data_IF_959563394166
#
_entry.id   IF_959563394166
#
_cell.length_a   1.000
_cell.length_b   1.000
_cell.length_c   1.000
_cell.angle_alpha   90.00
_cell.angle_beta   90.00
_cell.angle_gamma   90.00
#
_symmetry.space_group_name_H-M   'P 1'
#
loop_
_entity.id
_entity.type
_entity.pdbx_description
1 polymer ?
#
# COMPACT_ATOMS: atom_id res chain seq x y z
N UNK A 1 -56.98 41.73 14.07
CA UNK A 1 -55.41 41.62 14.61
C UNK A 1 -55.29 39.97 13.59
N UNK A 2 -54.18 39.94 12.57
CA UNK A 2 -53.89 38.90 12.31
C UNK A 2 -52.67 38.12 12.65
N UNK A 3 -52.53 37.40 13.24
CA UNK A 3 -51.04 36.60 13.66
C UNK A 3 -50.28 36.17 12.34
N UNK A 4 -49.08 36.57 11.60
CA UNK A 4 -48.44 36.09 10.93
C UNK A 4 -47.48 35.24 11.56
N UNK A 5 -48.05 33.64 11.63
CA UNK A 5 -46.69 33.11 12.47
C UNK A 5 -45.75 32.51 11.11
N UNK A 6 -44.93 33.05 10.92
CA UNK A 6 -43.17 32.67 10.51
C UNK A 6 -42.75 31.06 10.35
N UNK A 7 -42.94 30.71 9.77
CA UNK A 7 -42.43 29.35 9.84
C UNK A 7 -40.87 29.17 9.37
N UNK A 8 -39.83 29.47 10.23
CA UNK A 8 -38.45 29.25 9.93
C UNK A 8 -38.39 27.55 9.08
N UNK A 9 -38.19 28.04 7.44
CA UNK A 9 -37.40 26.84 7.35
C UNK A 9 -35.97 25.92 7.95
N UNK A 10 -35.86 25.36 8.29
CA UNK A 10 -34.20 25.05 8.92
C UNK A 10 -34.08 23.94 8.00
N UNK A 11 -32.52 24.97 6.67
CA UNK A 11 -32.05 24.02 5.71
C UNK A 11 -31.29 23.10 6.95
N UNK A 12 -31.06 21.61 6.57
CA UNK A 12 -30.20 20.89 7.12
C UNK A 12 -29.25 20.69 6.13
N UNK A 13 -28.17 20.99 6.21
CA UNK A 13 -26.96 20.75 5.53
C UNK A 13 -26.29 19.62 5.86
N UNK A 14 -26.37 18.70 4.65
CA UNK A 14 -26.18 17.35 4.25
C UNK A 14 -24.48 17.43 4.63
N UNK A 15 -23.67 17.19 4.97
CA UNK A 15 -22.02 17.47 4.81
C UNK A 15 -21.52 16.24 3.92
N UNK A 16 -22.18 15.92 2.99
CA UNK A 16 -21.07 14.48 2.12
C UNK A 16 -19.87 14.44 2.43
N UNK A 17 -19.60 13.51 3.14
CA UNK A 17 -18.07 13.29 3.14
C UNK A 17 -17.76 12.07 2.12
N UNK A 18 -16.92 13.23 1.47
CA UNK A 18 -16.15 12.37 0.27
C UNK A 18 -15.41 10.72 0.65
N UNK A 19 -16.03 9.77 0.03
CA UNK A 19 -15.00 8.37 0.55
C UNK A 19 -13.63 9.36 -0.03
N UNK A 20 -12.95 8.82 1.73
CA UNK A 20 -11.21 8.65 1.35
C UNK A 20 -10.46 7.93 0.70
N UNK A 21 -10.02 8.42 -0.41
CA UNK A 21 -9.24 7.53 -1.72
C UNK A 21 -7.74 6.89 -1.03
N UNK A 22 -8.21 5.64 -1.77
CA UNK A 22 -6.71 5.06 -0.83
C UNK A 22 -5.53 5.71 -1.63
N UNK A 23 -4.60 5.93 -0.74
CA UNK A 23 -3.51 6.75 -1.45
C UNK A 23 -2.53 5.57 -1.67
N UNK A 24 -1.37 5.80 -2.98
CA UNK A 24 -0.60 5.43 -2.45
C UNK A 24 1.19 5.56 -2.22
N UNK A 25 2.20 5.01 -1.71
CA UNK A 25 3.74 5.14 -1.45
C UNK A 25 4.17 4.89 -2.73
N UNK A 26 5.46 5.18 -3.50
CA UNK A 26 6.17 4.82 -4.59
C UNK A 26 7.42 4.37 -3.77
N UNK A 27 8.04 3.06 -3.83
CA UNK A 27 9.60 3.33 -3.22
C UNK A 27 10.27 2.90 -4.05
N UNK A 28 11.68 3.24 -4.67
CA UNK A 28 12.07 4.71 -4.07
C UNK A 28 11.79 5.71 -4.10
N UNK A 29 11.67 6.62 -3.45
CA UNK A 29 11.04 8.15 -3.67
C UNK A 29 11.88 8.77 -4.73
N UNK A 30 10.79 9.06 -5.78
CA UNK A 30 11.03 9.98 -6.56
C UNK A 30 10.90 9.19 -8.05
N UNK A 31 10.72 8.06 -8.15
CA UNK A 31 10.31 6.43 -8.92
C UNK A 31 8.86 6.95 -9.35
N UNK A 32 8.30 7.28 -8.98
CA UNK A 32 6.67 7.55 -9.32
C UNK A 32 6.48 7.76 -11.02
N UNK A 33 7.33 8.66 -11.52
CA UNK A 33 7.01 8.99 -12.78
C UNK A 33 8.42 8.66 -14.22
N UNK A 34 9.21 7.66 -13.23
CA UNK A 34 10.33 7.45 -13.53
C UNK A 34 10.72 6.55 -13.79
N UNK A 35 11.41 5.64 -14.38
CA UNK A 35 11.97 4.67 -14.52
C UNK A 35 12.99 4.33 -13.72
N UNK A 36 13.18 3.33 -12.91
CA UNK A 36 14.48 3.00 -12.38
C UNK A 36 15.83 2.51 -13.40
N UNK A 37 16.80 2.16 -12.84
CA UNK A 37 18.35 1.89 -13.58
C UNK A 37 18.76 0.64 -14.08
N UNK A 38 17.71 -0.38 -13.14
CA UNK A 38 17.87 -1.41 -13.16
C UNK A 38 16.38 -2.54 -13.68
N UNK A 39 16.44 -3.66 -13.64
CA UNK A 39 14.86 -4.52 -14.13
C UNK A 39 15.11 -5.94 -14.01
N UNK A 40 14.53 -6.81 -12.98
CA UNK A 40 15.08 -8.30 -12.34
C UNK A 40 13.79 -8.93 -12.09
N UNK A 41 13.40 -10.33 -12.96
CA UNK A 41 12.83 -11.23 -13.04
C UNK A 41 12.64 -11.78 -11.42
N UNK A 42 13.54 -12.00 -10.92
CA UNK A 42 13.46 -12.62 -9.23
C UNK A 42 12.61 -13.65 -9.28
N UNK A 43 11.79 -13.34 -8.13
CA UNK A 43 10.70 -14.63 -7.56
C UNK A 43 9.66 -14.50 -8.45
N UNK A 44 9.36 -13.62 -9.25
CA UNK A 44 8.02 -13.75 -10.04
C UNK A 44 8.27 -13.71 -11.18
N UNK A 45 9.37 -13.83 -11.70
CA UNK A 45 9.79 -14.20 -13.31
C UNK A 45 10.80 -15.55 -13.16
N UNK A 46 11.02 -16.26 -12.23
CA UNK A 46 11.87 -17.45 -11.83
C UNK A 46 11.10 -19.03 -12.45
N UNK A 47 11.26 -19.62 -12.85
CA UNK A 47 10.55 -20.85 -13.05
C UNK A 47 10.89 -22.11 -11.95
N UNK A 48 11.64 -21.52 -11.36
CA UNK A 48 12.59 -22.28 -10.06
C UNK A 48 12.06 -21.91 -8.58
N UNK A 49 11.83 -22.62 -7.72
CA UNK A 49 12.00 -22.19 -6.65
C UNK A 49 12.82 -21.21 -6.25
N UNK A 50 12.35 -20.08 -4.97
CA UNK A 50 13.00 -18.54 -5.35
C UNK A 50 12.67 -17.91 -4.19
N UNK A 51 13.58 -17.50 -3.18
CA UNK A 51 13.19 -16.31 -2.58
C UNK A 51 13.69 -15.01 -2.27
N UNK A 52 13.06 -13.67 -2.67
CA UNK A 52 13.93 -12.56 -2.38
C UNK A 52 13.21 -11.95 -1.42
N UNK A 53 13.95 -11.31 -0.30
CA UNK A 53 14.08 -10.62 1.03
C UNK A 53 14.36 -8.86 -0.10
N UNK A 54 13.54 -7.72 0.73
CA UNK A 54 13.41 -6.39 -0.06
C UNK A 54 13.50 -5.49 1.61
N UNK A 55 14.34 -4.37 1.64
CA UNK A 55 14.44 -3.48 2.68
C UNK A 55 13.90 -2.49 2.30
N UNK A 56 12.88 -1.61 2.72
CA UNK A 56 12.95 -0.43 2.68
C UNK A 56 13.32 0.32 3.72
N UNK A 57 13.78 1.61 3.77
CA UNK A 57 14.33 2.67 4.97
C UNK A 57 13.17 3.12 5.23
N UNK A 58 12.73 3.42 6.31
CA UNK A 58 11.54 4.17 7.28
C UNK A 58 11.27 5.64 6.66
N UNK A 59 12.61 6.02 6.21
CA UNK A 59 12.63 7.07 5.17
C UNK A 59 11.57 7.44 4.11
N UNK A 60 11.87 6.13 3.56
CA UNK A 60 10.84 6.24 2.08
C UNK A 60 9.07 6.04 2.66
N UNK A 61 9.09 6.19 3.59
CA UNK A 61 7.50 6.21 4.13
C UNK A 61 6.86 7.63 4.79
N UNK A 62 6.06 8.31 4.65
CA UNK A 62 5.50 9.66 5.53
C UNK A 62 5.40 9.18 7.52
N UNK A 63 5.37 10.24 7.83
CA UNK A 63 5.49 9.73 9.43
C UNK A 63 4.17 9.21 9.98
N UNK A 64 4.32 8.18 11.04
CA UNK A 64 3.18 7.91 11.56
C UNK A 64 2.74 6.43 10.78
N UNK A 65 2.23 5.85 11.53
CA UNK A 65 1.66 4.60 11.46
C UNK A 65 0.47 4.61 9.61
N UNK A 66 0.41 3.68 8.77
CA UNK A 66 -0.27 3.19 7.80
C UNK A 66 -0.57 1.96 7.55
N UNK A 67 -1.67 1.77 6.90
CA UNK A 67 -2.22 0.43 7.14
C UNK A 67 -2.11 -0.17 5.37
N UNK A 68 -1.08 -0.97 4.72
CA UNK A 68 -1.07 -1.30 3.95
C UNK A 68 -1.91 -2.57 3.91
N UNK A 69 -2.85 -2.22 2.65
CA UNK A 69 -3.92 -3.16 1.83
C UNK A 69 -3.33 -3.85 0.33
N UNK A 70 -2.06 -3.27 -0.40
CA UNK A 70 -1.67 -4.02 -1.52
C UNK A 70 -0.32 -3.42 -1.84
N UNK A 71 0.19 -4.16 -2.80
CA UNK A 71 1.64 -3.50 -3.45
C UNK A 71 1.48 -3.95 -4.84
N UNK A 72 2.55 -3.03 -6.02
CA UNK A 72 2.17 -3.03 -7.24
C UNK A 72 3.52 -2.94 -7.48
N UNK A 73 4.01 -3.72 -8.70
CA UNK A 73 5.00 -3.99 -9.38
C UNK A 73 4.49 -3.25 -10.57
N UNK A 74 5.72 -2.90 -11.42
CA UNK A 74 5.50 -2.75 -12.95
C UNK A 74 6.43 -2.85 -13.56
N UNK A 75 5.67 -3.26 -15.16
CA UNK A 75 7.40 -4.01 -16.17
C UNK A 75 8.42 -2.92 -16.41
N UNK A 76 9.11 -3.15 -16.66
CA UNK A 76 10.51 -3.06 -17.04
C UNK A 76 10.20 -1.84 -18.48
N UNK A 77 10.41 -0.91 -18.33
CA UNK A 77 10.34 0.13 -19.67
C UNK A 77 11.69 0.09 -20.41
N UNK A 78 12.17 0.20 -19.41
CA UNK A 78 14.24 0.49 -19.94
C UNK A 78 14.52 -1.02 -20.78
N UNK A 79 15.20 -0.94 -21.54
CA UNK A 79 15.71 -2.05 -23.14
C UNK A 79 17.71 -2.03 -22.50
N UNK A 80 17.56 -2.70 -20.98
CA UNK A 80 18.81 -3.03 -20.65
C UNK A 80 19.23 -4.53 -21.34
N UNK A 81 19.99 -4.01 -22.34
CA UNK A 81 20.91 -4.78 -22.88
C UNK A 81 20.76 -6.23 -22.98
N UNK A 82 19.74 -7.53 -23.83
CA UNK A 82 19.60 -8.26 -24.28
C UNK A 82 19.70 -9.81 -23.53
N UNK A 83 19.85 -9.74 -22.05
CA UNK A 83 19.99 -10.92 -21.74
C UNK A 83 18.30 -11.64 -20.66
N UNK A 84 17.69 -10.38 -20.39
CA UNK A 84 16.95 -10.71 -19.89
C UNK A 84 15.01 -9.79 -20.01
N UNK A 85 14.93 -9.93 -21.30
CA UNK A 85 14.16 -9.55 -22.05
C UNK A 85 14.11 -7.67 -22.56
N UNK A 86 13.64 -7.72 -23.58
CA UNK A 86 13.58 -6.42 -23.98
C UNK A 86 12.32 -5.82 -23.25
N UNK A 87 11.72 -4.56 -23.81
CA UNK A 87 11.31 -3.44 -23.29
C UNK A 87 9.87 -3.74 -22.85
N UNK A 88 9.01 -3.68 -21.96
CA UNK A 88 8.08 -4.44 -21.37
C UNK A 88 7.07 -4.62 -22.16
N UNK A 89 6.92 -6.18 -22.40
CA UNK A 89 5.81 -6.37 -23.50
C UNK A 89 4.66 -6.51 -22.47
N UNK A 90 3.05 -7.26 -22.50
CA UNK A 90 2.04 -7.71 -21.69
C UNK A 90 2.58 -8.94 -21.93
N UNK A 91 2.17 -9.44 -20.29
CA UNK A 91 2.48 -10.66 -19.82
C UNK A 91 1.34 -11.04 -18.77
N UNK A 92 0.69 -12.48 -18.99
CA UNK A 92 0.45 -13.29 -17.87
C UNK A 92 1.19 -14.57 -17.11
N UNK A 93 1.07 -14.33 -16.20
CA UNK A 93 1.49 -15.39 -15.55
C UNK A 93 1.59 -15.90 -14.34
N UNK A 94 1.48 -17.33 -13.88
CA UNK A 94 1.17 -17.96 -12.41
C UNK A 94 2.47 -18.08 -12.23
N UNK A 95 2.77 -17.78 -10.45
CA UNK A 95 3.32 -18.44 -9.41
C UNK A 95 2.85 -19.49 -8.93
N UNK A 96 3.32 -20.82 -8.38
CA UNK A 96 2.84 -21.86 -7.86
C UNK A 96 3.59 -21.46 -6.33
N UNK A 97 2.65 -21.51 -5.66
CA UNK A 97 3.40 -21.11 -4.12
C UNK A 97 3.49 -19.99 -3.87
N UNK A 98 2.86 -18.65 -4.59
CA UNK A 98 3.80 -17.25 -4.25
C UNK A 98 3.12 -17.40 -2.83
N UNK A 99 4.18 -16.73 -1.67
CA UNK A 99 3.62 -16.32 -0.52
C UNK A 99 4.11 -14.73 -0.32
N UNK A 100 3.71 -13.97 0.02
CA UNK A 100 4.20 -12.46 0.16
C UNK A 100 4.24 -12.12 2.26
N UNK A 101 5.27 -11.95 2.48
CA UNK A 101 5.00 -11.50 3.90
C UNK A 101 5.76 -10.01 3.93
N UNK A 102 5.47 -9.55 5.36
CA UNK A 102 5.54 -7.90 5.80
C UNK A 102 6.24 -8.55 7.05
N UNK A 103 6.79 -7.40 7.19
CA UNK A 103 7.47 -7.43 8.76
C UNK A 103 8.19 -6.08 9.18
N UNK A 104 8.12 -5.32 9.96
CA UNK A 104 8.98 -4.40 11.04
C UNK A 104 10.40 -4.79 11.22
N UNK A 105 11.27 -4.31 10.43
CA UNK A 105 13.06 -5.13 10.92
C UNK A 105 13.95 -3.67 11.56
N UNK A 106 15.04 -4.33 12.04
CA UNK A 106 15.99 -3.30 12.17
C UNK A 106 17.26 -3.35 11.35
N UNK A 107 16.81 -3.97 10.18
CA UNK A 107 17.93 -4.16 8.64
C UNK A 107 17.70 -3.02 8.40
N UNK A 108 18.61 -2.49 7.67
CA UNK A 108 18.81 -1.09 6.66
C UNK A 108 19.45 -1.85 5.35
N UNK A 109 18.63 -0.78 4.66
CA UNK A 109 19.26 -0.68 3.01
C UNK A 109 20.85 -0.60 3.04
N UNK A 110 21.10 -1.91 2.40
CA UNK A 110 22.54 -1.83 1.88
C UNK A 110 23.04 -2.55 3.24
N UNK A 111 22.68 -2.82 4.36
CA UNK A 111 23.06 -3.71 5.35
C UNK A 111 22.34 -5.13 5.50
N UNK A 112 21.73 -5.41 4.99
CA UNK A 112 21.07 -7.20 4.84
C UNK A 112 22.35 -8.09 5.29
N UNK A 113 21.94 -8.89 6.40
CA UNK A 113 22.40 -9.86 6.22
C UNK A 113 22.14 -10.86 5.21
N UNK A 114 22.87 -12.06 4.58
CA UNK A 114 22.81 -13.01 4.00
C UNK A 114 21.96 -14.36 4.80
N UNK A 115 21.70 -13.89 5.59
CA UNK A 115 20.60 -15.29 6.19
C UNK A 115 18.95 -14.47 6.14
N UNK A 116 18.59 -15.20 5.71
CA UNK A 116 17.02 -14.81 5.25
C UNK A 116 16.26 -14.58 6.85
N UNK A 117 16.54 -15.29 7.97
CA UNK A 117 15.95 -15.38 8.80
C UNK A 117 16.28 -14.28 9.63
N UNK A 118 17.44 -13.82 9.92
CA UNK A 118 18.16 -12.56 10.36
C UNK A 118 17.64 -11.55 10.30
N UNK A 119 16.92 -11.56 9.02
CA UNK A 119 16.59 -9.80 8.99
C UNK A 119 14.46 -9.54 8.92
N UNK A 120 13.79 -11.13 9.31
CA UNK A 120 12.74 -10.61 9.75
C UNK A 120 12.14 -10.39 11.27
N UNK A 121 11.68 -9.04 10.93
CA UNK A 121 11.42 -8.73 12.39
C UNK A 121 10.36 -9.69 12.99
N UNK A 122 10.03 -9.58 14.61
CA UNK A 122 9.08 -10.50 15.17
C UNK A 122 7.41 -9.98 14.60
N UNK A 123 6.82 -9.09 14.42
CA UNK A 123 5.64 -8.52 13.54
C UNK A 123 5.71 -9.23 12.40
N UNK A 124 6.11 -10.47 11.98
CA UNK A 124 5.69 -11.01 10.49
C UNK A 124 4.39 -11.18 10.69
N UNK A 125 3.84 -11.21 8.98
CA UNK A 125 2.04 -11.33 8.70
C UNK A 125 2.33 -11.66 6.92
N UNK A 126 1.99 -12.80 6.87
CA UNK A 126 1.87 -13.28 5.77
C UNK A 126 0.56 -12.57 4.76
N UNK A 127 0.93 -11.52 4.16
CA UNK A 127 -0.08 -10.23 3.84
C UNK A 127 -0.85 -10.80 2.43
N UNK A 128 -0.43 -12.04 1.82
CA UNK A 128 -0.64 -12.99 0.73
C UNK A 128 0.01 -14.06 1.27
N UNK A 129 -1.36 -15.12 2.07
CA UNK A 129 -0.60 -16.39 2.24
C UNK A 129 -0.47 -16.99 1.03
N UNK A 130 0.21 -18.42 1.00
CA UNK A 130 1.05 -18.98 0.19
C UNK A 130 -0.13 -20.00 -1.02
N UNK A 131 -0.26 -19.81 -1.71
CA UNK A 131 -1.17 -19.85 -3.04
C UNK A 131 -0.79 -19.67 -4.25
N UNK A 132 -1.29 -20.22 -5.33
CA UNK A 132 -1.11 -19.94 -7.15
C UNK A 132 -1.70 -19.12 -7.06
N UNK A 133 -0.71 -17.89 -7.24
CA UNK A 133 -0.77 -16.71 -7.63
C UNK A 133 -1.12 -16.23 -9.59
N UNK A 134 -2.06 -16.10 -9.72
CA UNK A 134 -1.59 -15.12 -10.96
C UNK A 134 -1.97 -13.56 -11.44
N UNK A 135 -0.74 -13.41 -12.01
CA UNK A 135 -0.54 -11.62 -12.06
C UNK A 135 -0.25 -11.38 -13.65
N UNK A 136 -0.35 -10.04 -13.87
CA UNK A 136 -0.48 -10.01 -15.12
C UNK A 136 -0.39 -8.58 -15.53
N UNK A 137 0.45 -8.01 -16.64
CA UNK A 137 0.84 -6.32 -17.10
C UNK A 137 -0.08 -6.58 -18.40
N UNK A 138 -0.41 -4.83 -18.39
CA UNK A 138 -0.63 -4.42 -19.66
C UNK A 138 0.36 -3.86 -20.67
N UNK A 139 1.85 -3.90 -19.81
CA UNK A 139 2.74 -2.89 -20.12
C UNK A 139 2.37 -1.32 -20.44
N UNK A 140 0.98 -1.33 -20.37
CA UNK A 140 0.78 0.09 -20.77
C UNK A 140 1.23 1.11 -20.04
N UNK A 141 1.70 2.44 -20.28
CA UNK A 141 1.90 3.95 -19.69
C UNK A 141 0.78 4.96 -19.81
N UNK A 142 0.74 5.42 -18.53
CA UNK A 142 0.01 6.53 -18.89
C UNK A 142 0.16 7.93 -18.15
N UNK A 143 1.70 8.00 -18.49
CA UNK A 143 2.06 9.10 -18.73
C UNK A 143 3.29 9.08 -19.60
N UNK A 144 2.79 8.39 -20.40
CA UNK A 144 3.66 7.69 -21.88
C UNK A 144 5.22 7.73 -21.72
N UNK A 145 5.91 7.95 -20.58
CA UNK A 145 7.25 7.74 -20.10
C UNK A 145 7.93 6.43 -19.03
N UNK A 146 7.09 6.22 -18.10
CA UNK A 146 7.13 4.94 -17.28
C UNK A 146 5.92 3.90 -17.53
N UNK A 147 6.16 2.74 -17.63
CA UNK A 147 5.06 1.56 -17.23
C UNK A 147 4.54 2.05 -16.08
N UNK A 148 2.68 1.75 -16.24
CA UNK A 148 1.95 1.41 -14.80
C UNK A 148 2.48 0.62 -14.15
N UNK A 149 1.72 1.02 -12.49
CA UNK A 149 1.90 0.24 -11.61
C UNK A 149 0.41 -1.04 -11.79
N UNK A 150 0.75 -2.12 -12.54
CA UNK A 150 -0.46 -3.22 -12.72
C UNK A 150 -0.27 -4.46 -12.28
N UNK A 151 0.90 -4.79 -11.90
CA UNK A 151 1.18 -5.93 -11.30
C UNK A 151 1.08 -6.37 -9.98
N UNK A 152 -0.54 -6.25 -9.66
CA UNK A 152 -0.71 -5.62 -8.72
C UNK A 152 -1.19 -6.86 -7.68
N UNK A 153 -0.89 -6.64 -6.45
CA UNK A 153 -1.31 -7.37 -5.60
C UNK A 153 -2.17 -7.41 -3.83
N UNK A 154 -3.32 -7.74 -4.26
CA UNK A 154 -4.08 -7.33 -2.98
C UNK A 154 -3.71 -8.24 -1.58
N UNK A 155 -4.08 -7.65 -0.50
CA UNK A 155 -3.44 -8.38 0.71
C UNK A 155 -4.81 -8.64 1.19
N UNK A 156 -4.67 -10.26 1.54
CA UNK A 156 -5.76 -11.29 2.35
C UNK A 156 -5.51 -10.16 3.63
N UNK A 157 -4.37 -10.19 4.59
CA UNK A 157 -4.14 -9.61 5.84
C UNK A 157 -3.44 -8.86 5.19
N UNK A 158 -3.93 -7.11 5.77
CA UNK A 158 -3.40 -6.00 5.69
C UNK A 158 -2.21 -6.08 6.99
N UNK A 159 -1.50 -4.75 6.47
CA UNK A 159 -0.48 -4.63 7.36
C UNK A 159 -0.34 -3.49 8.06
N UNK A 160 0.07 -3.41 9.31
CA UNK A 160 0.06 -1.96 9.81
C UNK A 160 1.39 -1.25 9.85
N UNK A 161 2.21 -0.87 9.30
CA UNK A 161 3.79 -0.65 9.49
C UNK A 161 3.42 0.87 9.93
N UNK A 162 4.49 0.79 10.99
CA UNK A 162 4.97 2.06 11.90
C UNK A 162 6.19 2.64 11.25
N UNK A 163 6.79 3.40 10.34
CA UNK A 163 8.39 4.02 10.36
C UNK A 163 9.18 4.08 11.71
N UNK A 164 8.40 4.71 12.52
CA UNK A 164 8.85 4.78 13.86
C UNK A 164 9.39 3.82 14.56
N UNK A 165 8.84 2.63 14.12
CA UNK A 165 9.62 1.23 14.52
C UNK A 165 10.21 0.37 14.16
N UNK A 166 10.71 0.85 12.81
CA UNK A 166 11.70 0.62 11.79
C UNK A 166 11.85 0.35 10.90
N UNK A 167 12.77 -0.20 10.06
CA UNK A 167 12.24 0.07 8.23
C UNK A 167 11.23 -1.30 7.71
N UNK A 168 11.14 -1.38 6.87
CA UNK A 168 10.07 -2.47 6.45
C UNK A 168 10.89 -3.39 5.52
N UNK A 169 10.56 -4.82 5.81
CA UNK A 169 10.74 -6.01 5.14
C UNK A 169 9.79 -6.15 4.39
N UNK A 170 9.87 -6.62 2.57
CA UNK A 170 9.10 -7.53 1.83
C UNK A 170 9.96 -8.88 1.82
N UNK A 171 8.89 -9.50 1.92
CA UNK A 171 9.57 -10.95 1.53
C UNK A 171 8.60 -11.93 0.83
N UNK A 172 9.01 -12.04 -0.97
CA UNK A 172 8.73 -12.92 -1.10
C UNK A 172 9.44 -14.11 -1.76
N UNK A 173 8.49 -15.17 -1.84
CA UNK A 173 8.71 -16.68 -1.84
C UNK A 173 7.73 -17.55 -2.30
N UNK A 174 8.52 -17.96 -3.84
CA UNK A 174 7.79 -18.86 -4.72
C UNK A 174 8.34 -20.43 -4.09
N UNK A 175 7.26 -20.94 -3.93
CA UNK A 175 7.50 -22.53 -3.35
C UNK A 175 7.25 -23.75 -4.90
N UNK A 176 6.89 -23.30 -5.86
CA UNK A 176 6.72 -23.71 -6.96
C UNK A 176 7.35 -23.49 -8.13
N UNK A 177 7.62 -21.99 -8.62
CA UNK A 177 8.08 -21.13 -9.57
C UNK A 177 7.08 -20.65 -10.40
N UNK A 178 7.58 -20.19 -11.67
CA UNK A 178 6.41 -19.58 -12.22
C UNK A 178 6.12 -20.21 -13.76
N UNK A 179 5.26 -20.42 -14.11
CA UNK A 179 4.75 -21.56 -15.29
C UNK A 179 5.51 -20.46 -16.66
N UNK A 180 6.02 -19.47 -16.87
CA UNK A 180 6.86 -19.07 -17.30
C UNK A 180 8.05 -18.15 -17.23
N UNK A 181 9.60 -17.68 -17.52
CA UNK A 181 10.47 -17.14 -17.36
C UNK A 181 10.39 -15.92 -18.75
N UNK A 182 10.19 -14.93 -18.43
CA UNK A 182 10.30 -13.69 -19.14
C UNK A 182 10.32 -12.23 -18.69
N UNK A 183 9.81 -11.22 -18.54
CA UNK A 183 9.67 -9.80 -18.30
C UNK A 183 9.94 -9.47 -17.49
N UNK A 184 11.38 -8.67 -17.43
CA UNK A 184 11.23 -8.05 -16.33
C UNK A 184 10.42 -7.04 -15.31
N UNK A 185 10.43 -6.72 -14.10
CA UNK A 185 10.06 -6.10 -13.51
C UNK A 185 10.94 -4.90 -13.51
N UNK A 186 10.78 -3.43 -13.17
CA UNK A 186 11.26 -2.13 -13.00
C UNK A 186 11.86 -2.16 -11.58
N UNK A 187 13.18 -2.13 -11.70
CA UNK A 187 13.67 -1.79 -10.28
C UNK A 187 15.33 -0.60 -10.22
N UNK A 188 15.68 -0.78 -8.84
CA UNK A 188 17.00 0.60 -8.89
C UNK A 188 18.31 -0.04 -8.37
N UNK A 189 19.24 0.14 -8.42
CA UNK A 189 20.32 -0.56 -8.15
C UNK A 189 21.58 0.33 -7.33
N UNK A 190 20.96 1.75 -7.06
CA UNK A 190 21.89 2.42 -6.78
C UNK A 190 22.03 2.52 -5.33
N UNK A 191 23.17 2.88 -4.86
CA UNK A 191 23.41 2.26 -3.11
C UNK A 191 23.11 4.10 -2.41
N UNK A 192 22.15 3.67 -1.55
CA UNK A 192 22.13 4.57 -0.68
C UNK A 192 20.36 4.94 -0.95
N UNK A 193 19.86 5.02 -2.02
CA UNK A 193 18.74 4.80 -2.70
C UNK A 193 17.39 4.31 -1.00
N UNK A 194 17.99 3.76 -0.55
CA UNK A 194 16.63 3.45 0.59
C UNK A 194 16.43 2.02 0.78
N UNK A 195 16.58 1.47 -0.37
CA UNK A 195 16.32 0.03 -0.43
C UNK A 195 17.63 -1.01 -1.32
N UNK A 196 17.82 -2.47 -0.73
CA UNK A 196 17.90 -3.42 -1.51
C UNK A 196 17.44 -4.27 -1.08
N UNK A 197 18.56 -5.37 -1.80
CA UNK A 197 17.60 -6.93 -1.41
C UNK A 197 18.71 -8.13 -1.17
N UNK A 198 18.01 -9.47 -0.58
CA UNK A 198 18.48 -10.52 -0.83
C UNK A 198 18.27 -11.39 -1.23
N UNK A 199 18.40 -12.03 -2.55
CA UNK A 199 17.83 -12.98 -2.96
C UNK A 199 18.78 -14.41 -2.80
N UNK A 200 17.67 -15.50 -3.35
CA UNK A 200 18.11 -16.86 -3.62
C UNK A 200 17.63 -17.66 -4.90
N UNK A 201 18.32 -17.99 -5.74
CA UNK A 201 17.33 -19.04 -6.65
C UNK A 201 17.35 -20.52 -6.28
N UNK A 202 16.96 -21.12 -6.63
CA UNK A 202 16.39 -23.09 -6.62
C UNK A 202 16.31 -23.04 -4.68
N UNK A 203 15.96 -22.05 -4.20
CA UNK A 203 15.49 -22.36 -2.65
C UNK A 203 14.49 -21.39 -2.16
N UNK A 204 14.30 -21.88 -0.51
CA UNK A 204 13.45 -21.04 -0.01
C UNK A 204 14.18 -20.35 1.33
N UNK A 205 14.93 -20.95 1.71
CA UNK A 205 15.82 -21.13 3.29
C UNK A 205 17.30 -20.91 3.45
N UNK A 206 17.90 -20.59 4.09
CA UNK A 206 19.01 -20.57 4.65
C UNK A 206 19.48 -19.37 4.17
N UNK A 207 20.44 -19.29 3.38
CA UNK A 207 21.36 -17.64 3.24
C UNK A 207 20.72 -17.52 1.94
N UNK A 208 20.95 -16.35 0.75
CA UNK A 208 21.21 -15.72 -0.19
C UNK A 208 22.28 -14.76 -0.69
N UNK A 209 22.28 -14.03 -1.63
CA UNK A 209 23.19 -13.34 -2.21
C UNK A 209 22.54 -11.22 -1.96
N UNK A 210 23.21 -11.06 -1.03
CA UNK A 210 23.09 -9.86 -1.36
C UNK A 210 23.37 -8.63 -2.15
N UNK A 211 21.99 -7.57 -2.31
CA UNK A 211 22.31 -6.73 -3.80
C UNK A 211 22.10 -5.28 -3.53
N UNK A 212 22.48 -4.05 -3.86
CA UNK A 212 21.74 -2.86 -3.79
C UNK A 212 20.81 -3.04 -4.84
N UNK A 213 20.23 -4.04 -5.86
CA UNK A 213 19.30 -4.04 -6.11
C UNK A 213 17.91 -4.15 -5.43
N UNK A 214 16.78 -3.84 -5.82
CA UNK A 214 15.23 -3.41 -5.52
C UNK A 214 14.23 -2.98 -6.32
N UNK A 215 13.08 -3.89 -6.42
CA UNK A 215 11.67 -3.11 -7.05
C UNK A 215 11.08 -1.97 -7.17
N UNK A 216 11.28 -1.29 -8.10
CA UNK A 216 10.69 -0.35 -7.76
C UNK A 216 8.50 -0.30 -7.44
N UNK A 217 8.30 -0.28 -6.16
CA UNK A 217 7.22 -1.03 -5.53
C UNK A 217 6.36 0.29 -5.11
N UNK A 218 4.81 0.01 -5.60
CA UNK A 218 3.95 0.93 -5.17
C UNK A 218 3.35 0.30 -4.16
N UNK A 219 3.41 0.88 -2.87
CA UNK A 219 1.82 0.04 -1.65
C UNK A 219 0.90 1.02 -2.04
N UNK A 220 -0.04 0.23 -1.65
CA UNK A 220 -1.50 0.68 -1.67
C UNK A 220 -1.66 0.94 -0.11
N UNK A 221 -2.36 2.11 0.57
CA UNK A 221 -2.59 2.02 2.00
C UNK A 221 -4.17 2.20 2.12
N UNK A 222 -4.75 1.56 3.15
CA UNK A 222 -6.43 1.58 3.48
C UNK A 222 -6.32 3.17 3.62
N UNK A 223 -7.67 3.26 3.85
CA UNK A 223 -8.72 4.07 4.02
C UNK A 223 -8.21 4.22 5.67
N UNK A 224 -7.46 5.24 6.34
CA UNK A 224 -7.98 5.39 7.70
C UNK A 224 -9.27 6.09 7.90
N UNK A 225 -10.23 5.58 8.24
CA UNK A 225 -11.58 6.21 8.60
C UNK A 225 -11.09 7.31 9.36
N UNK A 226 -11.93 8.50 8.82
CA UNK A 226 -11.13 9.79 9.21
C UNK A 226 -12.27 9.70 10.54
N UNK A 227 -11.78 9.75 11.76
CA UNK A 227 -12.30 9.94 12.86
C UNK A 227 -12.74 10.92 12.98
N UNK A 228 -13.90 11.42 12.90
CA UNK A 228 -14.92 12.55 12.56
C UNK A 228 -14.09 13.82 13.59
N UNK A 229 -13.57 14.47 13.42
CA UNK A 229 -13.10 15.84 13.91
C UNK A 229 -13.80 16.60 14.83
N UNK A 230 -12.62 17.15 16.38
CA UNK A 230 -13.75 16.98 17.28
C UNK A 230 -14.89 18.30 17.06
N UNK A 231 -14.71 19.11 15.99
CA UNK A 231 -15.15 20.05 15.83
C UNK A 231 -17.27 19.04 15.17
N UNK A 232 -16.83 17.80 14.27
CA UNK A 232 -18.30 17.20 13.56
C UNK A 232 -18.63 16.78 15.31
N UNK A 233 -17.76 16.48 16.33
CA UNK A 233 -18.50 16.12 17.72
C UNK A 233 -19.05 17.51 18.38
N UNK A 234 -18.29 18.66 18.18
CA UNK A 234 -18.92 20.06 19.10
C UNK A 234 -20.41 20.09 17.86
N UNK A 235 -20.41 20.24 17.00
CA UNK A 235 -21.90 20.72 16.45
C UNK A 235 -22.71 19.47 16.30
N UNK A 236 -22.44 17.80 16.66
CA UNK A 236 -23.02 17.44 17.21
C UNK A 236 -24.00 17.76 18.20
N UNK A 237 -23.24 17.95 18.88
CA UNK A 237 -23.80 18.32 20.63
C UNK A 237 -24.55 19.32 20.99
N UNK A 238 -24.19 20.46 19.67
CA UNK A 238 -24.69 22.01 19.76
C UNK A 238 -26.40 21.55 18.91
N UNK A 239 -26.35 20.65 18.28
CA UNK A 239 -27.40 20.08 17.40
C UNK A 239 -28.41 19.82 17.99
N UNK A 240 -27.78 18.37 18.66
CA UNK A 240 -28.95 17.63 20.59
C UNK A 240 -29.30 19.09 21.23
N UNK A 241 -28.09 20.38 21.14
CA UNK A 241 -28.49 20.60 22.59
C UNK A 241 -29.77 21.80 22.24
N UNK A 242 -29.85 22.13 20.54
CA UNK A 242 -30.51 23.39 20.65
C UNK A 242 -32.01 22.88 20.61
N UNK A 243 -32.05 21.27 19.92
CA UNK A 243 -33.13 20.14 20.04
C UNK A 243 -33.63 20.00 21.16
N UNK A 244 -32.99 19.83 22.34
CA UNK A 244 -33.38 19.64 23.40
C UNK A 244 -34.08 20.28 23.96
N UNK A 245 -33.63 22.36 23.88
CA UNK A 245 -33.69 23.19 24.28
C UNK A 245 -35.42 23.59 23.80
N UNK A 246 -35.47 23.53 22.13
CA UNK A 246 -37.20 23.53 21.55
C UNK A 246 -38.12 22.82 21.64
N UNK A 247 -37.83 21.97 22.14
CA UNK A 247 -38.55 20.75 22.85
C UNK A 247 -39.42 20.91 24.13
N UNK A 248 -38.40 21.46 25.52
CA UNK A 248 -38.29 22.32 26.44
C UNK A 248 -38.94 23.50 26.42
N UNK A 249 -38.62 24.49 25.57
CA UNK A 249 -39.57 25.57 25.32
C UNK A 249 -40.83 25.45 25.09
N UNK A 250 -41.39 24.72 24.04
CA UNK A 250 -43.14 24.27 23.70
C UNK A 250 -43.69 23.79 25.08
N UNK A 251 -42.84 23.18 25.73
CA UNK A 251 -43.95 22.79 27.13
C UNK A 251 -43.97 24.05 28.11
N UNK A 252 -43.78 24.77 27.80
CA UNK A 252 -43.92 25.91 28.82
C UNK A 252 -44.62 26.91 28.07
N UNK A 253 -45.31 26.63 27.32
CA UNK A 253 -46.64 27.55 27.43
C UNK A 253 -47.57 27.57 27.87
N UNK A 254 -48.26 28.81 28.57
CA UNK A 254 -49.34 28.70 29.67
C UNK A 254 -50.66 28.45 29.18
N UNK A 255 -50.85 27.74 29.51
CA UNK A 255 -52.44 27.43 29.43
C UNK A 255 -53.49 28.72 29.41
N UNK A 256 -54.13 29.63 28.71
CA UNK A 256 -54.83 30.39 28.74
C UNK A 256 -56.31 30.26 29.15
N UNK A 257 -56.38 30.16 30.80
CA UNK A 257 -57.79 30.05 31.07
C UNK A 257 -58.68 31.07 30.99
N UNK A 258 -59.45 30.98 29.90
CA UNK A 258 -61.05 32.12 29.49
C UNK A 258 -61.86 31.94 31.08
N UNK A 259 -61.94 33.15 32.16
CA UNK A 259 -62.97 33.11 33.04
C UNK A 259 -64.29 33.50 32.20
#
# INVERSE_FOLDING_TARGET
MKLIVSLGAIAAAFIATAPASAATIVTPIGLDAVEGDSGSRNVLGFINVARMQQVFNSSQFLSGPVTLTGLAFRANGANFGGIFGGPGTSFMRTTEGLQIALSTTAAVADGLSTSFAANVGSNVVNVVPRSNVTYSSNAGSANGLTKDFDVFFSFVNPFVYDPSMGNLLLDLTSFGGSNQSGTTLDGQTLLGDGTSSLFRSNGTGGTGTTSTFGYVTQFTTGTVAAVPEPTTWAMMLVGFGLMGASMRYRRRSPKVVCA
#
